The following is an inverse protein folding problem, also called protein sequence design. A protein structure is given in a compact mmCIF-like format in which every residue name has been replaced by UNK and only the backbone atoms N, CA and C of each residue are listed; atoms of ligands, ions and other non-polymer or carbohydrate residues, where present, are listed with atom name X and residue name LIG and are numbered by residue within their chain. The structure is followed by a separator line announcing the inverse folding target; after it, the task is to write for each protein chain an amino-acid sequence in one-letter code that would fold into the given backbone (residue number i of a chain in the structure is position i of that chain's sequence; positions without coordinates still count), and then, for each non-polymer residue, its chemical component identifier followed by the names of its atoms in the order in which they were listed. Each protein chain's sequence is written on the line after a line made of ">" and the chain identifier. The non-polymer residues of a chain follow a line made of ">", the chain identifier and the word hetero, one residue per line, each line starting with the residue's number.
data_IF_366751369914
#
_entry.id   IF_366751369914
#
_cell.length_a   1.000
_cell.length_b   1.000
_cell.length_c   1.000
_cell.angle_alpha   90.00
_cell.angle_beta   90.00
_cell.angle_gamma   90.00
#
_symmetry.space_group_name_H-M   'P 1'
#
loop_
_entity.id
_entity.type
_entity.pdbx_description
1 polymer ?
#
# COMPACT_ATOMS: atom_id res chain seq x y z
N UNK A 1 -0.42 -34.20 23.64
CA UNK A 1 0.67 -33.93 23.12
C UNK A 1 -0.10 -32.23 23.13
N UNK A 2 1.27 -31.48 23.74
CA UNK A 2 1.08 -29.83 23.86
C UNK A 2 2.02 -28.85 22.76
N UNK A 3 1.06 -28.35 22.35
CA UNK A 3 1.78 -27.00 21.33
C UNK A 3 1.53 -25.76 21.59
N UNK A 4 3.11 -25.25 21.67
CA UNK A 4 3.09 -23.91 21.70
C UNK A 4 2.52 -22.85 20.56
N UNK A 5 1.32 -21.90 21.23
CA UNK A 5 1.42 -21.31 19.56
C UNK A 5 1.13 -19.53 19.82
N UNK A 6 1.11 -18.80 19.28
CA UNK A 6 1.20 -17.49 19.53
C UNK A 6 -0.39 -16.85 18.58
N UNK A 7 -0.67 -15.71 18.55
CA UNK A 7 -2.01 -15.28 17.91
C UNK A 7 -0.97 -14.40 16.67
N UNK A 8 -1.89 -15.00 15.68
CA UNK A 8 -1.38 -14.50 14.14
C UNK A 8 -2.36 -15.30 13.25
N UNK A 9 -3.37 -14.68 12.95
CA UNK A 9 -4.35 -14.33 11.95
C UNK A 9 -4.06 -14.25 10.44
N UNK A 10 -4.57 -15.39 9.82
CA UNK A 10 -5.40 -16.39 9.96
C UNK A 10 -4.76 -17.65 10.37
N UNK A 11 -3.64 -18.02 10.69
CA UNK A 11 -3.27 -19.05 11.37
C UNK A 11 -3.32 -19.54 12.08
N UNK A 12 -3.69 -18.39 13.57
CA UNK A 12 -3.64 -19.18 14.67
C UNK A 12 -4.65 -17.41 15.75
N UNK A 13 -5.84 -17.68 16.04
CA UNK A 13 -6.63 -16.67 16.81
C UNK A 13 -6.63 -17.40 18.26
N UNK A 14 -6.28 -16.03 18.44
CA UNK A 14 -6.19 -16.39 20.19
C UNK A 14 -7.52 -15.86 21.07
N UNK A 15 -8.28 -14.88 20.78
CA UNK A 15 -9.35 -14.11 20.75
C UNK A 15 -10.38 -14.62 21.40
N UNK A 16 -10.64 -15.63 21.73
CA UNK A 16 -11.87 -16.60 22.21
C UNK A 16 -10.97 -17.95 23.28
N UNK A 17 -11.74 -18.44 24.09
CA UNK A 17 -10.99 -19.33 25.22
C UNK A 17 -10.53 -20.60 24.49
N UNK A 18 -10.48 -20.91 23.12
CA UNK A 18 -10.38 -21.76 22.52
C UNK A 18 -9.54 -21.91 21.04
N UNK A 19 -8.66 -21.76 21.04
CA UNK A 19 -7.75 -21.49 19.76
C UNK A 19 -8.36 -21.97 18.28
N UNK A 20 -8.33 -21.28 17.22
CA UNK A 20 -8.56 -21.60 16.09
C UNK A 20 -7.78 -21.00 15.34
N UNK A 21 -8.12 -21.26 13.66
CA UNK A 21 -7.13 -20.80 12.63
C UNK A 21 -6.47 -22.25 11.70
N UNK A 22 -5.84 -22.08 10.49
CA UNK A 22 -5.48 -22.87 9.94
C UNK A 22 -4.42 -24.25 10.90
N UNK A 23 -3.36 -23.39 11.25
CA UNK A 23 -2.67 -24.15 12.39
C UNK A 23 -3.39 -24.55 13.06
N UNK A 24 -4.07 -24.06 13.69
CA UNK A 24 -4.48 -25.01 14.89
C UNK A 24 -5.45 -26.26 13.97
N UNK A 25 -6.30 -26.22 13.43
CA UNK A 25 -7.08 -27.03 12.75
C UNK A 25 -6.60 -28.40 11.94
N UNK A 26 -5.38 -28.01 11.19
CA UNK A 26 -4.10 -28.78 10.93
C UNK A 26 -3.60 -29.68 11.86
N UNK A 27 -3.13 -29.63 13.21
CA UNK A 27 -2.70 -29.89 14.12
C UNK A 27 -3.58 -30.74 14.96
N UNK A 28 -4.94 -30.12 15.05
CA UNK A 28 -6.15 -31.02 15.35
C UNK A 28 -6.04 -32.44 14.35
N UNK A 29 -6.61 -32.15 13.22
CA UNK A 29 -6.65 -33.29 11.84
C UNK A 29 -5.46 -34.40 12.12
N UNK A 30 -4.02 -33.68 12.50
CA UNK A 30 -2.99 -34.83 12.66
C UNK A 30 -2.97 -35.87 14.19
N UNK A 31 -3.42 -34.74 14.99
CA UNK A 31 -3.75 -35.12 16.46
C UNK A 31 -4.87 -36.40 16.58
N UNK A 32 -5.93 -36.23 15.62
CA UNK A 32 -6.88 -37.11 15.42
C UNK A 32 -6.56 -38.11 14.41
N UNK A 33 -5.68 -38.11 13.32
CA UNK A 33 -5.27 -39.40 12.73
C UNK A 33 -4.43 -40.25 13.47
N UNK A 34 -3.39 -39.47 14.36
CA UNK A 34 -2.19 -39.82 15.34
C UNK A 34 -3.00 -40.61 16.93
N UNK A 35 -4.32 -40.18 17.01
CA UNK A 35 -4.99 -40.87 18.09
C UNK A 35 -4.22 -40.31 19.47
N UNK A 36 -3.99 -39.31 19.12
CA UNK A 36 -3.95 -38.16 19.88
C UNK A 36 -4.63 -36.57 20.49
N UNK A 37 -4.71 -36.91 22.05
CA UNK A 37 -5.38 -35.29 22.44
C UNK A 37 -3.95 -33.87 22.02
N UNK A 38 -4.64 -33.14 21.50
CA UNK A 38 -3.85 -31.74 21.26
C UNK A 38 -4.08 -30.78 22.19
N UNK A 39 -3.43 -30.32 23.15
CA UNK A 39 -3.30 -29.28 23.75
C UNK A 39 -2.76 -27.96 23.19
N UNK A 40 -3.39 -27.06 23.26
CA UNK A 40 -2.65 -25.62 22.65
C UNK A 40 -2.13 -24.49 24.28
N UNK A 41 -0.46 -24.31 23.90
CA UNK A 41 -0.27 -23.42 25.42
C UNK A 41 0.31 -22.31 24.17
N UNK A 42 -1.00 -21.25 24.97
CA UNK A 42 -0.43 -19.70 23.76
C UNK A 42 0.59 -18.82 24.74
N UNK A 43 1.69 -18.74 23.76
CA UNK A 43 2.66 -17.76 24.50
C UNK A 43 2.11 -16.44 24.37
N UNK A 44 3.13 -15.51 24.84
CA UNK A 44 3.15 -13.94 24.82
C UNK A 44 3.75 -13.31 24.00
N UNK A 45 4.98 -13.92 23.26
CA UNK A 45 5.36 -13.65 22.31
C UNK A 45 5.99 -14.79 21.27
N UNK A 46 6.40 -14.91 19.84
CA UNK A 46 7.18 -15.53 18.90
C UNK A 46 8.35 -16.13 19.37
N UNK A 47 9.27 -15.39 19.77
CA UNK A 47 10.36 -15.60 20.66
C UNK A 47 9.95 -16.59 21.96
N UNK A 48 9.04 -16.44 22.58
CA UNK A 48 8.85 -17.29 23.51
C UNK A 48 8.21 -18.49 23.20
N UNK A 49 7.58 -18.73 22.24
CA UNK A 49 7.15 -19.62 21.36
C UNK A 49 8.35 -20.79 20.87
N UNK A 50 8.81 -20.29 20.29
CA UNK A 50 10.64 -21.00 20.02
C UNK A 50 10.88 -21.57 20.70
N UNK A 51 11.09 -20.20 21.86
CA UNK A 51 12.40 -20.84 23.59
C UNK A 51 11.57 -21.74 23.93
N UNK A 52 10.54 -22.35 24.01
CA UNK A 52 9.71 -23.21 24.47
C UNK A 52 9.88 -24.81 23.89
N UNK A 53 10.00 -24.56 22.52
CA UNK A 53 10.14 -25.53 22.10
C UNK A 53 11.88 -26.04 22.28
N UNK A 54 12.90 -25.51 22.01
CA UNK A 54 14.30 -25.17 21.95
C UNK A 54 14.63 -25.91 23.76
N UNK A 55 13.96 -25.30 24.17
CA UNK A 55 13.48 -25.69 26.05
C UNK A 55 13.31 -27.09 26.25
N UNK A 56 12.56 -27.52 25.41
CA UNK A 56 11.48 -28.99 25.72
C UNK A 56 10.56 -28.92 26.55
N UNK A 57 9.84 -27.80 26.88
CA UNK A 57 9.18 -27.93 27.68
C UNK A 57 7.39 -27.93 27.43
N UNK A 58 7.43 -27.53 25.60
CA UNK A 58 6.19 -28.68 25.00
C UNK A 58 6.80 -29.94 23.77
N UNK A 59 5.70 -30.41 23.33
CA UNK A 59 6.14 -31.36 21.98
C UNK A 59 6.53 -30.84 21.00
N UNK A 60 6.24 -29.79 20.73
CA UNK A 60 6.40 -28.68 19.85
C UNK A 60 5.68 -27.58 19.54
N UNK A 61 5.94 -26.55 18.94
CA UNK A 61 4.79 -25.66 18.42
C UNK A 61 4.63 -25.13 17.23
N UNK A 62 3.29 -24.58 16.76
CA UNK A 62 2.70 -24.39 15.61
C UNK A 62 1.82 -22.93 15.68
N UNK A 63 2.48 -22.44 14.64
CA UNK A 63 1.37 -20.80 13.90
C UNK A 63 2.77 -20.93 12.54
N UNK A 64 2.51 -19.98 12.14
CA UNK A 64 3.32 -19.29 10.51
C UNK A 64 4.31 -19.68 10.97
N UNK A 65 5.20 -20.87 10.97
CA UNK A 65 6.85 -20.42 11.51
C UNK A 65 7.53 -20.78 10.46
N UNK A 66 8.51 -19.98 10.06
CA UNK A 66 9.10 -20.27 9.17
C UNK A 66 10.69 -21.26 9.24
N UNK A 67 10.65 -22.27 8.32
CA UNK A 67 11.75 -23.32 8.20
C UNK A 67 13.25 -22.29 7.88
N UNK A 68 13.86 -22.08 8.49
CA UNK A 68 15.17 -21.42 8.02
C UNK A 68 16.41 -22.57 8.85
N UNK A 69 17.50 -22.19 8.11
CA UNK A 69 18.75 -22.65 8.52
C UNK A 69 19.33 -22.83 10.00
N UNK A 70 18.71 -21.34 10.43
CA UNK A 70 19.60 -20.91 11.65
C UNK A 70 18.80 -22.06 12.97
N UNK A 71 17.48 -21.89 12.52
CA UNK A 71 16.36 -22.05 13.66
C UNK A 71 16.37 -23.59 13.27
N UNK A 72 16.90 -24.55 12.06
CA UNK A 72 17.13 -25.95 12.23
C UNK A 72 18.07 -26.79 12.95
N UNK A 73 19.28 -25.63 13.44
CA UNK A 73 20.49 -25.90 14.55
C UNK A 73 19.87 -26.04 15.59
N UNK A 74 18.85 -25.48 15.99
CA UNK A 74 18.39 -25.80 17.47
C UNK A 74 17.28 -26.39 17.89
N UNK A 75 16.66 -26.64 16.63
CA UNK A 75 15.08 -27.29 16.70
C UNK A 75 14.75 -28.08 15.16
N UNK A 76 14.37 -29.19 15.52
CA UNK A 76 13.95 -29.48 14.57
C UNK A 76 12.20 -29.02 13.67
N UNK A 77 12.21 -29.03 12.33
CA UNK A 77 10.52 -28.79 11.71
C UNK A 77 10.00 -30.46 10.87
N UNK A 78 8.81 -30.33 10.87
CA UNK A 78 7.99 -31.37 10.16
C UNK A 78 8.35 -31.04 8.25
N UNK A 79 7.63 -31.60 7.43
CA UNK A 79 7.60 -31.23 6.22
C UNK A 79 6.74 -29.80 6.44
N UNK A 80 6.63 -29.32 5.36
CA UNK A 80 6.11 -27.98 4.88
C UNK A 80 4.63 -27.97 5.12
N UNK A 81 3.93 -27.52 5.70
CA UNK A 81 2.66 -27.13 6.63
C UNK A 81 2.19 -26.21 5.40
N UNK A 82 2.82 -24.99 4.75
CA UNK A 82 2.31 -23.61 4.27
C UNK A 82 3.59 -23.08 2.93
N UNK A 83 3.34 -22.67 2.21
CA UNK A 83 4.25 -21.76 1.02
C UNK A 83 4.05 -20.40 1.50
N UNK A 84 4.87 -19.58 1.45
CA UNK A 84 4.63 -18.19 1.98
C UNK A 84 5.74 -17.52 1.44
N UNK A 85 5.93 -16.51 1.69
CA UNK A 85 7.25 -15.63 1.84
C UNK A 85 6.85 -13.71 2.04
N UNK A 86 8.47 -13.46 2.05
CA UNK A 86 7.87 -11.86 2.13
C UNK A 86 7.11 -10.85 1.44
N UNK A 87 6.54 -10.55 2.08
CA UNK A 87 5.99 -9.62 0.92
C UNK A 87 5.64 -7.63 1.46
N UNK A 88 5.02 -6.95 0.93
CA UNK A 88 5.15 -5.61 1.36
C UNK A 88 4.03 -4.99 1.46
N UNK A 89 2.99 -4.51 2.09
CA UNK A 89 1.98 -3.89 2.43
C UNK A 89 2.16 -2.56 2.32
N UNK A 90 1.65 -1.67 1.92
CA UNK A 90 1.44 -0.51 1.65
C UNK A 90 -0.17 0.58 1.68
N UNK A 91 0.12 1.73 1.98
CA UNK A 91 -1.24 2.69 1.93
C UNK A 91 -2.32 2.21 0.42
N UNK A 92 -3.35 2.11 0.34
CA UNK A 92 -3.97 2.42 -1.18
C UNK A 92 -3.73 4.00 -1.28
N UNK A 93 -3.91 4.05 -2.81
CA UNK A 93 -3.63 5.31 -3.43
C UNK A 93 -5.17 5.86 -2.99
N UNK A 94 -5.12 7.10 -2.94
CA UNK A 94 -5.85 7.61 -2.37
C UNK A 94 -7.03 8.24 -3.85
N UNK A 95 -8.28 8.07 -3.87
CA UNK A 95 -9.29 8.20 -4.51
C UNK A 95 -9.30 9.42 -5.32
N UNK A 96 -9.58 9.09 -6.77
CA UNK A 96 -9.07 10.08 -8.06
C UNK A 96 -9.72 11.63 -7.19
N UNK A 97 -10.76 11.75 -6.31
CA UNK A 97 -11.64 12.80 -6.09
C UNK A 97 -10.38 13.60 -4.72
N UNK A 98 -9.62 12.78 -4.03
CA UNK A 98 -8.67 13.18 -2.91
C UNK A 98 -7.45 13.27 -3.67
N UNK A 99 -7.23 13.22 -5.12
CA UNK A 99 -5.68 13.46 -5.94
C UNK A 99 -6.50 14.78 -6.52
N UNK A 100 -7.15 14.56 -6.84
CA UNK A 100 -7.85 16.33 -7.40
C UNK A 100 -7.82 17.44 -6.22
N UNK A 101 -7.57 16.92 -4.82
CA UNK A 101 -7.85 18.17 -3.87
C UNK A 101 -6.27 18.42 -3.52
N UNK A 102 -5.59 17.34 -3.75
CA UNK A 102 -4.04 17.39 -3.58
C UNK A 102 -3.25 18.49 -4.34
N UNK A 103 -4.01 18.37 -5.75
CA UNK A 103 -3.31 19.10 -6.34
C UNK A 103 -3.12 20.31 -6.68
N UNK A 104 -4.62 21.01 -5.75
CA UNK A 104 -4.66 21.90 -5.31
C UNK A 104 -4.04 22.40 -4.55
N UNK A 105 -2.46 22.23 -5.08
CA UNK A 105 -1.02 23.19 -4.69
C UNK A 105 -0.83 24.92 -4.48
N UNK A 106 0.08 25.39 -3.37
CA UNK A 106 -0.09 26.70 -3.51
C UNK A 106 0.57 27.29 -5.04
N UNK A 107 1.26 26.89 -5.59
CA UNK A 107 2.18 27.36 -7.11
C UNK A 107 0.73 26.79 -7.68
N UNK A 108 0.38 25.68 -7.87
CA UNK A 108 -1.39 26.00 -8.86
C UNK A 108 -2.36 26.81 -8.53
N UNK A 109 -3.00 27.04 -7.18
CA UNK A 109 -3.73 27.96 -6.95
C UNK A 109 -3.46 29.67 -7.71
N UNK A 110 -1.91 29.61 -7.46
CA UNK A 110 -1.10 31.17 -7.47
C UNK A 110 -0.61 31.60 -8.99
N UNK A 111 -0.91 30.12 -10.37
CA UNK A 111 -0.73 30.37 -11.57
C UNK A 111 -2.08 30.55 -11.85
N UNK A 112 -3.72 29.88 -11.55
CA UNK A 112 -4.69 30.21 -11.58
C UNK A 112 -4.81 32.28 -11.43
N UNK A 113 -4.41 32.54 -10.06
CA UNK A 113 -4.68 33.84 -9.83
C UNK A 113 -4.10 34.80 -10.89
N UNK A 114 -2.79 34.33 -11.26
CA UNK A 114 -2.22 35.05 -12.28
C UNK A 114 -2.74 35.34 -13.65
N UNK A 115 -3.23 34.02 -14.23
CA UNK A 115 -4.14 33.55 -15.50
C UNK A 115 -5.40 34.57 -15.84
N UNK A 116 -5.68 34.23 -14.61
CA UNK A 116 -7.35 35.44 -14.09
C UNK A 116 -7.04 36.61 -14.18
N UNK A 117 -5.74 36.84 -13.44
CA UNK A 117 -5.22 38.71 -13.45
C UNK A 117 -4.46 39.36 -15.09
N UNK A 118 -4.18 38.01 -15.12
CA UNK A 118 -3.84 38.94 -17.38
C UNK A 118 -4.93 38.58 -17.86
N UNK A 119 -6.16 37.99 -17.79
CA UNK A 119 -6.99 37.82 -18.71
C UNK A 119 -7.92 38.97 -18.07
N UNK A 120 -8.23 39.42 -17.12
CA UNK A 120 -9.33 40.71 -16.65
C UNK A 120 -8.36 42.03 -17.29
N UNK A 121 -6.95 42.27 -16.85
CA UNK A 121 -6.01 42.99 -16.88
C UNK A 121 -5.81 43.61 -18.25
N UNK A 122 -5.10 42.45 -19.16
CA UNK A 122 -5.47 41.88 -20.71
C UNK A 122 -6.46 42.16 -21.26
N UNK A 123 -7.93 42.29 -21.11
CA UNK A 123 -9.68 42.33 -21.02
C UNK A 123 -9.57 43.94 -21.13
N UNK A 124 -9.21 44.71 -20.05
CA UNK A 124 -9.06 46.17 -19.52
C UNK A 124 -8.24 46.95 -20.37
N UNK A 125 -7.24 46.26 -20.54
CA UNK A 125 -6.04 47.15 -20.94
C UNK A 125 -6.95 46.97 -22.77
N UNK A 126 -7.13 46.22 -23.19
CA UNK A 126 -7.41 46.32 -24.72
C UNK A 126 -9.01 47.06 -24.92
N UNK A 127 -9.60 47.65 -23.76
CA UNK A 127 -11.05 48.21 -23.93
C UNK A 127 -10.70 49.40 -23.54
N UNK A 128 -9.26 49.82 -22.90
CA UNK A 128 -9.07 51.21 -23.03
C UNK A 128 -9.06 51.68 -24.09
N UNK A 129 -7.95 50.47 -25.43
CA UNK A 129 -7.62 51.35 -26.23
C UNK A 129 -8.48 51.00 -27.72
N UNK A 130 -9.76 50.48 -27.61
CA UNK A 130 -10.83 50.27 -28.43
C UNK A 130 -11.87 50.65 -28.31
N UNK A 131 -12.08 51.68 -26.53
CA UNK A 131 -13.76 52.24 -26.36
C UNK A 131 -14.10 53.11 -27.35
N UNK A 132 -13.43 53.68 -27.83
CA UNK A 132 -13.61 55.06 -28.90
C UNK A 132 -13.06 54.39 -30.39
N UNK A 133 -13.73 53.00 -31.07
CA UNK A 133 -13.13 52.37 -31.93
C UNK A 133 -13.88 51.59 -32.67
N UNK A 134 -14.38 50.81 -31.24
CA UNK A 134 -15.24 49.45 -31.60
C UNK A 134 -16.62 49.48 -30.56
N UNK A 135 -17.72 49.58 -31.50
CA UNK A 135 -18.84 49.52 -30.34
C UNK A 135 -18.96 48.67 -29.40
N UNK A 136 -18.52 47.36 -29.09
CA UNK A 136 -18.28 46.09 -28.45
C UNK A 136 -17.73 47.03 -27.38
N UNK A 137 -16.60 47.68 -27.12
CA UNK A 137 -15.78 48.16 -25.74
C UNK A 137 -16.52 49.89 -25.68
N UNK A 138 -17.70 49.73 -26.68
CA UNK A 138 -17.87 51.72 -26.20
C UNK A 138 -19.32 51.46 -24.92
N UNK A 139 -18.02 51.10 -23.58
CA UNK A 139 -18.85 51.01 -22.48
C UNK A 139 -18.59 51.83 -20.97
N UNK A 140 -18.94 52.41 -19.86
CA UNK A 140 -18.32 52.63 -19.02
C UNK A 140 -17.70 51.37 -18.35
N UNK A 141 -16.76 51.94 -17.24
CA UNK A 141 -15.52 50.84 -17.07
C UNK A 141 -16.24 49.99 -16.30
N UNK A 142 -16.90 50.00 -15.76
CA UNK A 142 -17.82 49.16 -14.71
C UNK A 142 -18.95 48.18 -15.20
N UNK A 143 -19.42 48.72 -16.57
CA UNK A 143 -19.96 47.65 -17.62
C UNK A 143 -19.47 47.00 -18.32
N UNK A 144 -17.87 47.55 -18.34
CA UNK A 144 -16.75 47.06 -19.76
C UNK A 144 -16.15 45.78 -19.03
N UNK A 145 -16.08 45.59 -17.69
CA UNK A 145 -15.47 44.72 -16.75
C UNK A 145 -15.56 42.67 -17.22
N UNK A 146 -16.37 42.48 -17.00
CA UNK A 146 -17.23 41.17 -17.80
C UNK A 146 -17.11 40.88 -18.84
N UNK A 147 -17.50 41.99 -19.90
CA UNK A 147 -17.02 42.08 -21.66
C UNK A 147 -15.90 41.95 -22.03
N UNK A 148 -14.99 42.54 -21.08
CA UNK A 148 -13.41 42.72 -21.90
C UNK A 148 -12.51 41.29 -21.38
N UNK A 149 -12.86 41.11 -20.50
CA UNK A 149 -13.11 39.50 -19.71
C UNK A 149 -13.38 38.59 -20.65
N UNK A 150 -14.36 38.21 -20.96
CA UNK A 150 -15.08 37.65 -22.19
C UNK A 150 -14.16 37.70 -22.96
N UNK A 151 -13.80 38.52 -23.44
CA UNK A 151 -13.31 38.77 -24.72
C UNK A 151 -11.96 38.10 -24.80
N UNK A 152 -10.89 38.37 -23.65
CA UNK A 152 -9.42 38.17 -24.07
C UNK A 152 -9.45 36.45 -23.46
N UNK A 153 -10.57 36.02 -23.18
CA UNK A 153 -10.46 34.42 -22.28
C UNK A 153 -11.00 33.74 -24.11
N UNK A 154 -11.99 34.42 -24.96
CA UNK A 154 -12.26 33.85 -26.50
C UNK A 154 -10.91 33.97 -27.34
N UNK A 155 -10.66 35.09 -27.21
CA UNK A 155 -9.10 35.29 -27.68
C UNK A 155 -8.01 34.31 -27.48
N UNK A 156 -8.15 33.59 -26.43
CA UNK A 156 -6.69 32.82 -25.84
C UNK A 156 -7.58 31.42 -26.22
N UNK A 157 -8.67 31.34 -25.77
CA UNK A 157 -9.34 30.00 -26.12
C UNK A 157 -9.03 29.12 -27.52
N UNK A 158 -10.24 30.17 -28.19
CA UNK A 158 -10.60 30.21 -29.73
C UNK A 158 -10.17 31.40 -30.89
N UNK A 159 -8.96 31.53 -30.13
CA UNK A 159 -8.61 32.77 -31.32
C UNK A 159 -9.05 34.07 -31.74
N UNK A 160 -10.13 34.37 -31.19
CA UNK A 160 -11.21 35.34 -31.45
C UNK A 160 -12.09 35.23 -31.79
N UNK A 161 -12.87 36.26 -32.25
CA UNK A 161 -14.22 36.55 -32.82
C UNK A 161 -13.69 37.46 -33.84
N UNK A 162 -13.88 37.20 -35.39
CA UNK A 162 -13.73 37.54 -36.91
C UNK A 162 -14.52 39.50 -36.36
N UNK A 163 -15.93 39.43 -36.05
CA UNK A 163 -16.56 40.95 -35.46
C UNK A 163 -16.16 41.80 -34.35
N UNK A 164 -14.80 41.05 -33.24
CA UNK A 164 -14.62 41.66 -32.37
C UNK A 164 -13.47 42.08 -32.94
N UNK A 165 -12.37 42.13 -33.58
CA UNK A 165 -11.14 42.18 -33.82
C UNK A 165 -10.77 43.71 -33.61
N UNK A 166 -9.39 43.71 -32.88
CA UNK A 166 -9.54 45.09 -32.65
C UNK A 166 -8.70 45.95 -33.85
N UNK A 167 -10.08 47.29 -33.78
CA UNK A 167 -10.03 48.43 -35.30
C UNK A 167 -8.28 49.43 -34.81
N UNK A 168 -7.91 49.35 -33.46
CA UNK A 168 -7.05 50.60 -33.64
C UNK A 168 -5.48 49.64 -34.19
N UNK A 169 -4.63 50.82 -34.32
CA UNK A 169 -2.95 50.00 -34.77
C UNK A 169 -2.74 49.45 -32.88
N UNK A 170 -2.48 50.60 -31.84
CA UNK A 170 -2.18 49.80 -30.85
C UNK A 170 -3.27 48.54 -29.98
N UNK A 171 -4.42 48.01 -30.34
CA UNK A 171 -5.40 47.23 -29.97
C UNK A 171 -4.75 46.04 -30.72
N UNK A 172 -4.16 46.16 -31.95
CA UNK A 172 -3.85 45.00 -32.73
C UNK A 172 -2.36 44.67 -32.39
N UNK A 173 -1.43 45.35 -32.17
CA UNK A 173 -0.53 44.91 -31.46
C UNK A 173 -0.31 44.63 -30.10
N UNK A 174 -1.47 45.35 -29.45
CA UNK A 174 -1.70 44.15 -28.06
C UNK A 174 -2.63 42.63 -28.14
N UNK A 175 -3.15 42.70 -29.17
CA UNK A 175 -3.17 41.31 -29.31
C UNK A 175 -3.04 40.53 -29.47
N UNK A 176 -1.57 40.74 -30.60
CA UNK A 176 -0.63 39.80 -30.50
C UNK A 176 -0.05 39.30 -29.45
N UNK A 177 0.25 40.33 -28.86
CA UNK A 177 1.62 40.32 -27.82
C UNK A 177 0.46 39.61 -26.39
N UNK A 178 -0.88 39.78 -26.27
CA UNK A 178 -1.33 38.74 -25.22
C UNK A 178 -2.06 37.52 -25.40
N UNK A 179 -1.61 37.29 -27.36
CA UNK A 179 -1.95 36.11 -27.71
C UNK A 179 -0.79 34.58 -27.75
N UNK A 180 0.47 35.66 -27.90
CA UNK A 180 1.73 34.88 -27.73
C UNK A 180 2.02 34.49 -26.33
N UNK A 181 1.61 35.97 -25.13
CA UNK A 181 1.99 35.76 -23.85
C UNK A 181 1.02 34.76 -23.16
N UNK A 182 -0.12 34.56 -23.60
CA UNK A 182 -1.08 33.40 -22.99
C UNK A 182 -0.70 32.06 -23.46
N UNK A 183 -0.26 31.65 -25.14
CA UNK A 183 0.26 30.74 -25.43
C UNK A 183 1.89 30.08 -24.42
N UNK A 184 2.41 31.27 -23.49
CA UNK A 184 3.13 30.80 -23.00
C UNK A 184 2.91 30.04 -21.31
N UNK A 185 1.96 31.27 -21.14
CA UNK A 185 1.29 31.02 -20.06
C UNK A 185 0.70 29.21 -19.68
N UNK A 186 -0.31 29.12 -20.87
CA UNK A 186 -0.67 28.14 -20.95
C UNK A 186 0.33 26.64 -20.69
N UNK A 187 1.36 27.05 -21.26
CA UNK A 187 2.32 26.11 -21.87
C UNK A 187 2.98 25.33 -20.67
N UNK A 188 3.54 26.64 -19.51
CA UNK A 188 4.24 26.54 -18.47
C UNK A 188 2.87 26.05 -17.24
N UNK A 189 1.68 26.49 -17.42
CA UNK A 189 0.77 25.72 -16.86
C UNK A 189 0.75 23.79 -16.95
N UNK A 190 0.53 23.96 -17.99
CA UNK A 190 0.17 22.03 -18.70
C UNK A 190 1.43 21.26 -18.12
N UNK A 191 2.72 22.40 -18.57
CA UNK A 191 4.24 21.53 -17.90
C UNK A 191 4.09 21.15 -16.50
N UNK A 192 3.48 22.43 -15.99
CA UNK A 192 3.75 22.15 -14.00
C UNK A 192 3.19 21.13 -13.59
N UNK A 193 1.50 20.76 -14.17
CA UNK A 193 0.76 19.91 -13.81
C UNK A 193 1.30 18.92 -13.96
N UNK A 194 1.69 18.36 -15.30
CA UNK A 194 2.46 17.34 -15.87
C UNK A 194 3.64 17.11 -15.26
N UNK A 195 4.39 17.71 -14.98
CA UNK A 195 5.37 17.38 -14.22
C UNK A 195 5.33 16.71 -12.26
N UNK A 196 4.14 17.71 -11.85
CA UNK A 196 3.63 17.31 -10.36
C UNK A 196 3.54 16.11 -10.72
N UNK A 197 2.17 15.92 -11.66
CA UNK A 197 1.31 14.32 -11.66
C UNK A 197 2.48 13.41 -11.87
N UNK A 198 3.48 13.59 -12.81
CA UNK A 198 4.67 12.89 -13.14
C UNK A 198 5.02 12.06 -12.39
N UNK A 199 6.03 13.49 -11.42
CA UNK A 199 6.95 13.07 -10.24
C UNK A 199 6.10 12.40 -9.06
N UNK A 200 4.66 12.99 -8.59
CA UNK A 200 3.99 11.97 -7.61
C UNK A 200 3.85 10.86 -8.37
N UNK A 201 3.49 10.22 -9.45
CA UNK A 201 3.18 8.62 -9.55
C UNK A 201 4.76 7.75 -9.66
N UNK A 202 5.73 8.33 -9.98
CA UNK A 202 7.15 7.76 -9.93
C UNK A 202 7.56 7.72 -8.39
N UNK A 203 6.88 8.83 -7.51
CA UNK A 203 7.29 8.85 -5.84
C UNK A 203 6.58 7.43 -5.34
N UNK A 204 5.38 7.53 -5.66
CA UNK A 204 4.38 6.36 -4.96
C UNK A 204 4.22 4.94 -5.46
N UNK A 205 5.13 4.91 -6.69
CA UNK A 205 5.21 3.23 -7.10
C UNK A 205 6.19 2.50 -6.18
N UNK A 206 5.78 1.83 -5.17
CA UNK A 206 6.69 0.91 -4.98
C UNK A 206 7.32 -0.05 -5.54
N UNK A 207 7.87 -0.35 -6.15
CA UNK A 207 8.01 -1.19 -7.30
C UNK A 207 8.86 -2.70 -6.61
N UNK A 208 9.94 -2.08 -5.78
CA UNK A 208 11.46 -2.77 -5.10
C UNK A 208 11.05 -3.03 -4.08
N UNK A 209 11.91 -3.84 -3.36
CA UNK A 209 12.46 -3.35 -1.70
C UNK A 209 13.15 -2.05 -1.62
N UNK A 210 14.25 -1.63 -2.52
CA UNK A 210 14.36 -0.59 -2.50
C UNK A 210 14.18 0.67 -2.40
N UNK A 211 12.91 0.62 -2.98
CA UNK A 211 12.06 1.73 -2.65
C UNK A 211 11.85 2.18 -1.72
N UNK A 212 11.94 1.41 -0.42
CA UNK A 212 11.70 1.62 1.23
C UNK A 212 12.85 2.36 1.61
N UNK A 213 13.59 2.78 0.71
CA UNK A 213 14.42 3.53 1.48
C UNK A 213 14.15 4.72 1.56
N UNK A 214 14.43 5.38 3.08
CA UNK A 214 14.00 6.86 3.28
C UNK A 214 12.19 6.76 3.95
N UNK A 215 11.53 5.34 3.12
CA UNK A 215 10.49 5.33 4.16
C UNK A 215 10.09 4.98 5.67
N UNK A 216 9.15 5.36 6.83
CA UNK A 216 8.68 4.38 7.46
C UNK A 216 8.38 3.19 7.93
N UNK A 217 9.34 1.88 7.11
CA UNK A 217 9.21 0.68 7.49
C UNK A 217 8.98 0.03 8.96
N UNK A 218 8.07 -0.55 8.81
CA UNK A 218 7.71 -1.52 10.31
C UNK A 218 7.56 -3.29 10.06
N UNK A 219 8.36 -3.98 10.89
CA UNK A 219 8.73 -5.48 10.97
C UNK A 219 8.35 -6.27 12.60
N UNK A 220 8.00 -6.96 12.48
CA UNK A 220 8.37 -8.40 13.69
C UNK A 220 9.39 -8.22 14.43
N UNK A 221 9.83 -7.78 15.42
CA UNK A 221 10.70 -8.12 15.83
C UNK A 221 11.11 -9.90 16.09
N UNK A 222 12.06 -10.41 15.34
CA UNK A 222 12.73 -11.86 16.04
C UNK A 222 12.15 -12.46 14.46
N UNK A 223 11.83 -11.74 13.53
CA UNK A 223 10.41 -12.43 12.58
C UNK A 223 12.03 -12.32 11.13
N UNK A 224 11.69 -13.44 10.07
CA UNK A 224 12.86 -13.63 9.12
C UNK A 224 12.63 -12.39 7.94
N UNK A 225 11.27 -11.59 8.10
CA UNK A 225 11.16 -10.11 7.76
C UNK A 225 11.75 -9.41 8.02
N UNK A 226 12.30 -9.10 9.16
CA UNK A 226 13.28 -8.23 10.30
C UNK A 226 14.87 -8.55 9.86
N UNK A 227 14.79 -9.83 9.73
CA UNK A 227 16.37 -10.41 9.37
C UNK A 227 16.62 -9.92 8.01
N UNK A 228 15.41 -9.82 7.29
CA UNK A 228 15.73 -9.70 5.42
C UNK A 228 16.11 -8.03 5.37
N UNK A 229 15.23 -7.38 5.97
CA UNK A 229 15.70 -5.80 6.30
C UNK A 229 16.65 -5.92 6.55
N UNK A 230 17.07 -6.01 7.66
CA UNK A 230 18.32 -5.43 8.37
C UNK A 230 19.38 -6.38 6.99
N UNK A 231 19.55 -7.65 6.82
CA UNK A 231 20.60 -7.90 5.72
C UNK A 231 20.63 -6.97 4.75
N UNK A 232 19.97 -6.11 4.55
CA UNK A 232 19.76 -5.19 3.44
C UNK A 232 20.21 -3.48 3.30
N UNK A 233 20.08 -3.58 5.20
CA UNK A 233 20.57 -1.95 5.71
C UNK A 233 19.66 -1.21 5.89
N UNK A 234 18.03 -1.93 5.42
CA UNK A 234 16.97 -0.76 5.11
C UNK A 234 16.15 -0.85 6.83
N UNK A 235 16.05 0.55 7.07
CA UNK A 235 16.06 1.09 8.51
C UNK A 235 14.31 0.53 8.61
N UNK A 236 13.75 0.20 9.69
CA UNK A 236 12.90 -0.29 10.15
C UNK A 236 12.45 0.15 11.66
N UNK A 237 11.36 0.38 11.74
CA UNK A 237 10.26 0.14 13.15
C UNK A 237 9.99 -1.53 13.83
N UNK A 238 10.57 -1.78 14.69
CA UNK A 238 10.33 -2.97 15.32
C UNK A 238 8.98 -3.29 16.17
N UNK A 239 8.22 -4.24 16.03
CA UNK A 239 6.83 -4.14 16.79
C UNK A 239 7.09 -5.64 16.95
N UNK A 240 6.24 -5.80 18.34
CA UNK A 240 6.28 -6.99 18.99
C UNK A 240 5.44 -8.41 18.57
N UNK A 241 4.23 -7.74 17.77
CA UNK A 241 3.64 -8.47 17.08
C UNK A 241 2.61 -7.90 16.25
N UNK A 242 2.02 -8.83 15.05
CA UNK A 242 1.63 -8.66 13.86
C UNK A 242 0.31 -7.40 13.98
N UNK A 243 -0.32 -7.41 15.40
CA UNK A 243 -1.40 -6.83 15.99
C UNK A 243 -0.75 -5.56 15.94
N UNK A 244 -0.10 -5.15 16.73
CA UNK A 244 0.61 -3.98 16.90
C UNK A 244 1.41 -3.20 15.91
N UNK A 245 2.10 -3.66 15.21
CA UNK A 245 2.23 -3.88 13.31
C UNK A 245 1.30 -3.18 12.69
N UNK A 246 0.05 -3.80 12.25
CA UNK A 246 -0.83 -3.45 11.67
C UNK A 246 -1.36 -2.36 12.37
N UNK A 247 -1.61 -2.47 13.25
CA UNK A 247 -2.78 -1.17 14.03
C UNK A 247 -1.66 0.39 13.86
N UNK A 248 -0.22 -0.10 13.92
CA UNK A 248 0.64 1.76 13.57
C UNK A 248 0.92 1.42 12.56
N UNK A 249 0.42 0.92 11.42
CA UNK A 249 -0.37 1.07 10.10
C UNK A 249 -1.06 1.87 9.40
N UNK A 250 -2.37 1.50 9.86
CA UNK A 250 -3.57 2.00 10.19
C UNK A 250 -3.53 3.46 10.29
N UNK A 251 -2.99 3.62 11.54
CA UNK A 251 -2.76 5.43 12.30
C UNK A 251 -1.70 6.24 11.56
N UNK A 252 -1.18 5.58 10.59
CA UNK A 252 -0.54 6.26 9.84
C UNK A 252 1.06 6.64 10.44
N UNK A 253 1.71 5.66 11.39
CA UNK A 253 2.78 5.90 12.29
C UNK A 253 3.96 5.32 11.23
N UNK A 254 3.56 4.26 10.64
CA UNK A 254 4.69 3.87 9.32
C UNK A 254 3.59 4.08 7.95
N UNK A 255 4.99 4.12 6.98
CA UNK A 255 4.62 3.79 5.62
C UNK A 255 4.26 2.88 4.94
N UNK A 256 4.83 1.96 5.24
CA UNK A 256 5.01 0.23 4.57
C UNK A 256 5.27 -0.51 5.47
N UNK A 257 4.73 -1.95 5.70
CA UNK A 257 4.54 -2.74 6.40
C UNK A 257 5.38 -4.11 5.30
N UNK A 258 6.65 -4.90 6.08
CA UNK A 258 7.51 -5.44 5.41
C UNK A 258 7.30 -6.98 6.41
N UNK A 259 6.17 -7.73 6.21
CA UNK A 259 6.40 -9.13 6.75
C UNK A 259 5.80 -10.29 5.89
N UNK A 260 5.20 -11.15 6.67
CA UNK A 260 4.31 -12.60 6.08
C UNK A 260 3.68 -12.52 5.03
N UNK A 261 3.52 -13.02 3.99
CA UNK A 261 2.83 -12.14 2.84
C UNK A 261 1.36 -12.83 3.28
N UNK A 262 0.82 -14.71 3.83
CA UNK A 262 -0.28 -14.78 4.13
C UNK A 262 -1.09 -13.57 4.75
N UNK A 263 -0.52 -13.41 6.37
CA UNK A 263 -0.85 -12.15 6.96
C UNK A 263 -1.06 -11.09 6.45
N UNK A 264 -0.59 -10.41 5.35
CA UNK A 264 -0.70 -8.81 5.15
C UNK A 264 -1.82 -8.95 4.18
N UNK A 265 -2.09 -10.56 3.66
CA UNK A 265 -3.21 -10.46 2.41
C UNK A 265 -4.27 -10.45 2.93
N UNK A 266 -4.64 -11.20 4.41
CA UNK A 266 -5.28 -12.11 4.97
C UNK A 266 -5.95 -10.09 5.63
N UNK A 267 -5.06 -8.85 6.61
CA UNK A 267 -5.44 -7.93 6.47
C UNK A 267 -6.05 -7.30 5.60
N UNK A 268 -5.68 -7.18 4.45
CA UNK A 268 -5.75 -6.24 3.40
C UNK A 268 -6.96 -6.55 3.12
N UNK A 269 -7.31 -7.78 3.08
CA UNK A 269 -8.79 -8.48 2.93
C UNK A 269 -10.10 -7.80 3.29
N UNK A 270 -9.47 -8.09 4.86
CA UNK A 270 -10.66 -7.91 6.27
C UNK A 270 -10.47 -6.52 6.33
N UNK A 271 -9.39 -6.50 7.51
CA UNK A 271 -9.41 -5.17 8.64
C UNK A 271 -8.86 -4.23 7.57
N UNK A 272 -7.53 -4.09 7.01
CA UNK A 272 -7.14 -3.13 5.76
C UNK A 272 -8.28 -3.01 4.44
N UNK A 273 -9.14 -3.00 4.45
CA UNK A 273 -9.50 -3.28 2.93
C UNK A 273 -10.21 -1.83 3.02
N UNK A 274 -9.59 -1.89 0.99
CA UNK A 274 -9.59 -0.30 0.53
C UNK A 274 -8.46 0.97 1.34
N UNK A 275 -8.31 0.64 2.20
CA UNK A 275 -7.08 1.37 2.39
C UNK A 275 -5.53 0.65 2.87
N UNK A 276 -5.59 -0.21 2.03
CA UNK A 276 -4.14 -1.14 2.02
C UNK A 276 -4.20 -1.91 0.12
N UNK A 277 -3.15 -2.07 0.57
CA UNK A 277 -2.83 -2.61 -1.24
C UNK A 277 -1.04 -3.46 -0.73
N UNK A 278 -1.81 -4.73 -1.09
CA UNK A 278 -0.53 -5.79 -0.98
C UNK A 278 0.21 -5.85 -2.02
N UNK A 279 1.45 -5.82 -2.13
CA UNK A 279 2.69 -5.99 -3.59
C UNK A 279 2.72 -7.20 -3.84
N UNK A 280 2.06 -8.04 -4.68
CA UNK A 280 1.93 -9.46 -5.06
C UNK A 280 3.29 -9.70 -5.18
N UNK A 281 4.39 -9.33 -4.95
CA UNK A 281 5.67 -9.84 -5.61
C UNK A 281 6.32 -10.06 -4.21
N UNK A 282 6.45 -11.31 -4.36
CA UNK A 282 7.39 -12.55 -2.91
C UNK A 282 8.82 -12.20 -3.40
N UNK A 283 9.25 -11.34 -2.14
CA UNK A 283 10.69 -10.95 -2.50
C UNK A 283 11.78 -12.43 -1.94
N UNK A 284 11.30 -13.00 -1.12
CA UNK A 284 11.84 -14.26 -0.41
C UNK A 284 10.67 -15.25 0.01
N UNK A 285 10.35 -16.47 -0.92
CA UNK A 285 9.66 -17.25 -0.56
C UNK A 285 10.41 -18.11 0.85
N UNK A 286 9.39 -18.59 1.57
CA UNK A 286 9.42 -18.70 2.84
C UNK A 286 8.64 -20.52 2.83
N UNK A 287 9.06 -21.41 3.49
CA UNK A 287 7.87 -22.60 3.87
C UNK A 287 7.62 -22.47 5.30
N UNK A 288 6.50 -22.75 5.74
CA UNK A 288 6.28 -22.49 6.97
C UNK A 288 6.25 -24.32 7.79
N UNK A 289 6.67 -24.35 8.54
CA UNK A 289 6.77 -25.72 9.58
C UNK A 289 5.83 -26.32 11.18
N UNK A 290 5.87 -27.33 11.63
CA UNK A 290 5.89 -27.55 12.95
C UNK A 290 7.23 -27.36 13.10
N UNK A 291 7.34 -26.71 14.38
CA UNK A 291 8.56 -26.46 15.24
C UNK A 291 8.29 -27.54 15.87
N UNK A 292 9.68 -28.82 16.19
CA UNK A 292 9.43 -29.95 17.36
C UNK A 292 10.99 -29.50 17.89
N UNK A 293 11.22 -30.03 19.54
CA UNK A 293 12.56 -30.03 19.66
C UNK A 293 13.54 -31.25 19.30
N UNK A 294 14.43 -30.49 19.41
CA UNK A 294 15.54 -31.68 18.43
C UNK A 294 15.39 -33.25 18.93
N UNK A 295 15.55 -34.13 17.92
CA UNK A 295 15.35 -35.49 18.27
C UNK A 295 13.96 -36.04 18.19
N UNK A 296 13.06 -35.46 18.08
CA UNK A 296 11.52 -35.64 18.94
C UNK A 296 10.93 -36.79 17.72
N UNK A 297 10.45 -37.87 19.07
CA UNK A 297 10.58 -38.68 18.46
C UNK A 297 8.86 -38.75 17.12
N UNK A 298 8.50 -37.51 17.40
CA UNK A 298 6.97 -37.50 16.90
C UNK A 298 6.98 -37.05 15.22
N UNK A 299 8.37 -36.34 14.87
CA UNK A 299 9.09 -35.57 13.47
C UNK A 299 8.21 -36.78 12.86
N UNK A 300 8.47 -37.97 12.49
CA UNK A 300 8.47 -39.01 11.39
C UNK A 300 6.75 -39.39 11.45
N UNK A 301 5.97 -39.65 12.42
CA UNK A 301 4.46 -39.61 12.48
C UNK A 301 4.15 -38.41 12.21
N UNK A 302 4.30 -37.06 12.52
CA UNK A 302 3.61 -35.92 12.53
C UNK A 302 3.55 -35.66 10.52
N UNK A 303 4.80 -36.01 10.09
CA UNK A 303 5.03 -36.09 8.63
C UNK A 303 4.02 -37.30 8.03
N UNK A 304 4.42 -38.34 8.29
CA UNK A 304 3.21 -39.50 7.71
C UNK A 304 2.00 -38.89 7.87
N UNK A 305 1.34 -38.07 8.87
CA UNK A 305 -0.14 -37.69 9.09
C UNK A 305 -0.08 -36.96 8.05
N UNK A 306 0.30 -35.97 8.15
CA UNK A 306 0.52 -34.62 7.28
C UNK A 306 0.35 -35.04 5.79
N UNK A 307 1.21 -35.97 5.35
CA UNK A 307 0.97 -36.89 4.27
C UNK A 307 -0.27 -37.39 3.68
N UNK A 308 -0.62 -38.55 4.25
CA UNK A 308 -2.17 -39.20 4.30
C UNK A 308 -3.69 -37.70 4.60
N UNK A 309 -3.25 -36.55 4.93
CA UNK A 309 -4.34 -35.33 4.99
C UNK A 309 -4.52 -34.79 4.11
N UNK A 310 -2.80 -34.53 3.11
CA UNK A 310 -2.90 -34.32 1.64
C UNK A 310 -3.57 -35.26 0.56
N UNK A 311 -3.12 -36.44 1.16
CA UNK A 311 -3.70 -37.83 -0.18
C UNK A 311 -5.56 -37.97 0.19
N UNK A 312 -5.85 -37.79 1.28
CA UNK A 312 -7.21 -37.61 1.39
C UNK A 312 -8.40 -36.36 0.95
N UNK A 313 -7.30 -35.65 0.62
CA UNK A 313 -7.80 -34.14 1.13
C UNK A 313 -8.46 -33.17 2.03
N UNK A 314 -8.10 -33.54 3.12
CA UNK A 314 -8.51 -32.97 4.47
C UNK A 314 -7.80 -32.13 4.50
N UNK A 315 -6.17 -31.88 3.81
CA UNK A 315 -5.54 -30.64 3.81
C UNK A 315 -5.88 -29.33 3.08
N UNK A 316 -6.49 -29.98 1.48
CA UNK A 316 -7.24 -28.95 0.80
C UNK A 316 -8.59 -28.11 0.80
N UNK A 317 -9.00 -29.13 2.38
CA UNK A 317 -10.15 -28.80 2.66
C UNK A 317 -10.08 -27.45 3.39
N UNK A 318 -9.07 -27.94 4.65
CA UNK A 318 -8.74 -26.89 5.43
C UNK A 318 -8.03 -25.41 4.89
N UNK A 319 -7.06 -25.61 3.72
CA UNK A 319 -6.51 -24.70 2.47
C UNK A 319 -7.74 -23.75 2.11
N UNK A 320 -9.19 -24.27 1.97
CA UNK A 320 -9.98 -23.51 1.14
C UNK A 320 -11.00 -23.00 2.05
N UNK A 321 -10.89 -23.47 3.16
CA UNK A 321 -11.94 -22.72 4.73
C UNK A 321 -10.80 -21.42 4.55
N UNK A 322 -10.10 -21.95 5.14
CA UNK A 322 -9.06 -20.78 5.51
C UNK A 322 -8.64 -19.12 4.59
N UNK A 323 -8.56 -20.04 3.65
CA UNK A 323 -7.75 -18.93 2.56
C UNK A 323 -8.54 -18.51 1.41
N UNK A 324 -9.40 -19.51 1.07
CA UNK A 324 -10.48 -19.33 -0.13
C UNK A 324 -9.58 -20.02 -1.26
N UNK A 325 -10.81 -20.31 -2.48
CA UNK A 325 -10.54 -21.26 -3.50
C UNK A 325 -8.78 -20.58 -4.39
N UNK A 326 -9.13 -19.36 -4.02
CA UNK A 326 -7.79 -19.03 -4.80
C UNK A 326 -5.97 -19.18 -4.42
N UNK A 327 -6.10 -20.39 -3.30
CA UNK A 327 -4.80 -21.14 -2.85
C UNK A 327 -4.92 -22.77 -3.56
N UNK A 328 -5.98 -22.88 -3.71
CA UNK A 328 -6.15 -24.42 -4.84
C UNK A 328 -5.12 -24.25 -5.68
N UNK A 329 -3.89 -25.14 -5.93
CA UNK A 329 -2.74 -25.03 -6.66
C UNK A 329 -3.42 -26.60 -7.31
#
# INVERSE_FOLDING_TARGET
>A
MTFATVDRPPFVFLDDNTPRGFSVDLMRAIGEDLGKEITFAPQDSFPDMLNAVEAGTVDGAIANISITASRETVMDFSQPIFESGIQILLPSEPGSLARIGGLLTREILTAILVALGMLFGGGMLMWFFERRHQPYFDRPAKDALFPSFWWALNLVVNGGFEERMPLSRPGRFFAVILVVASLFVVSVFVATITAAVTVEALQDSVDSINDLDGRKVGSVRGSTSAQFLTTRDIRFRDFDSPHELLAAFQDGDIDSVVFDGPILAYFATYDGRNESRLIERVYRPENYGIALPTGSPWREEIDQSLLKLREDGTYDALLEHWFGATFRR
#
